data_IF_021005411053
#
_entry.id   IF_021005411053
#
_cell.length_a   1.000
_cell.length_b   1.000
_cell.length_c   1.000
_cell.angle_alpha   90.00
_cell.angle_beta   90.00
_cell.angle_gamma   90.00
#
_symmetry.space_group_name_H-M   'P 1'
#
loop_
_entity.id
_entity.type
_entity.pdbx_description
1 polymer ?
#
# COMPACT_ATOMS: atom_id res chain seq x y z
N UNK A 1 19.62 -9.33 28.84
CA UNK A 1 17.88 -9.52 28.53
C UNK A 1 17.66 -10.91 29.18
N UNK A 2 16.57 -11.34 29.58
CA UNK A 2 16.04 -12.31 30.10
C UNK A 2 14.87 -12.92 28.93
N UNK A 3 15.38 -14.44 28.52
CA UNK A 3 14.12 -14.21 27.79
C UNK A 3 12.70 -14.09 28.16
N UNK A 4 11.98 -13.72 27.09
CA UNK A 4 10.38 -13.46 26.91
C UNK A 4 9.70 -14.94 27.00
N UNK A 5 10.37 -16.37 26.86
CA UNK A 5 9.78 -17.42 26.40
C UNK A 5 8.77 -17.89 27.38
N UNK A 6 8.08 -17.21 28.64
CA UNK A 6 6.77 -17.65 29.83
C UNK A 6 5.73 -16.66 28.82
N UNK A 7 5.76 -16.03 28.17
CA UNK A 7 4.01 -15.21 27.94
C UNK A 7 3.98 -15.14 26.43
N UNK A 8 4.47 -16.14 25.30
CA UNK A 8 4.37 -16.47 24.18
C UNK A 8 3.23 -17.10 23.78
N UNK A 9 2.18 -15.75 23.71
CA UNK A 9 0.71 -16.99 22.87
C UNK A 9 0.56 -17.73 22.14
N UNK A 10 0.47 -18.76 21.85
CA UNK A 10 0.52 -19.42 20.80
C UNK A 10 -0.32 -19.03 19.49
N UNK A 11 -0.29 -18.75 18.56
CA UNK A 11 -1.31 -19.02 16.71
C UNK A 11 -2.63 -19.77 17.48
N UNK A 12 -2.59 -20.66 17.90
CA UNK A 12 -3.83 -21.23 17.85
C UNK A 12 -5.22 -20.44 18.74
N UNK A 13 -4.31 -19.70 20.04
CA UNK A 13 -4.98 -19.11 20.81
C UNK A 13 -5.46 -17.85 20.13
N UNK A 14 -4.52 -17.28 19.78
CA UNK A 14 -4.24 -15.70 18.72
C UNK A 14 -5.83 -15.53 17.56
N UNK A 15 -5.77 -17.00 16.79
CA UNK A 15 -6.87 -17.56 15.84
C UNK A 15 -8.20 -17.23 16.17
N UNK A 16 -8.24 -18.21 18.14
CA UNK A 16 -9.14 -17.99 18.57
C UNK A 16 -10.10 -16.37 18.98
N UNK A 17 -9.17 -15.53 19.15
CA UNK A 17 -9.46 -14.41 19.89
C UNK A 17 -9.69 -13.43 18.50
N UNK A 18 -9.08 -13.67 17.48
CA UNK A 18 -9.65 -13.55 15.96
C UNK A 18 -10.97 -13.37 15.79
N UNK A 19 -11.52 -15.21 15.83
CA UNK A 19 -12.85 -15.29 15.43
C UNK A 19 -13.82 -14.73 16.69
N UNK A 20 -13.67 -15.11 17.65
CA UNK A 20 -14.29 -14.14 18.68
C UNK A 20 -14.42 -12.81 18.57
N UNK A 21 -13.47 -12.04 17.73
CA UNK A 21 -13.64 -10.34 17.55
C UNK A 21 -13.03 -9.83 18.87
N UNK A 22 -12.58 -10.36 19.35
CA UNK A 22 -11.46 -10.23 21.08
C UNK A 22 -10.30 -10.11 20.77
N UNK A 23 -9.33 -10.05 19.69
CA UNK A 23 -8.02 -10.20 19.42
C UNK A 23 -7.80 -7.86 19.82
N UNK A 24 -6.83 -8.04 20.43
CA UNK A 24 -6.27 -6.56 20.65
C UNK A 24 -5.27 -6.93 19.35
N UNK A 25 -5.79 -5.74 18.21
CA UNK A 25 -5.01 -5.63 16.86
C UNK A 25 -4.67 -3.70 17.30
N UNK A 26 -3.40 -3.71 16.73
CA UNK A 26 -2.85 -2.61 16.90
C UNK A 26 -1.77 -2.38 15.77
N UNK A 27 -1.66 -0.84 15.03
CA UNK A 27 -1.05 -0.35 14.21
C UNK A 27 1.02 -0.69 14.33
N UNK A 28 1.78 -0.62 13.66
CA UNK A 28 3.51 -0.98 13.78
C UNK A 28 3.42 0.62 14.99
N UNK A 29 2.97 1.64 14.51
CA UNK A 29 2.98 2.93 15.33
C UNK A 29 2.96 2.84 16.98
N UNK A 30 1.25 2.51 16.93
CA UNK A 30 0.77 2.22 18.14
C UNK A 30 1.49 1.46 18.89
N UNK A 31 2.25 -0.01 18.33
CA UNK A 31 2.67 -0.85 18.99
C UNK A 31 4.19 -0.11 19.65
N UNK A 32 4.79 0.64 18.92
CA UNK A 32 5.88 1.59 19.40
C UNK A 32 6.03 2.35 20.62
N UNK A 33 4.56 3.10 20.92
CA UNK A 33 4.04 3.79 21.52
C UNK A 33 3.63 2.96 23.57
N UNK A 34 3.10 1.82 22.77
CA UNK A 34 2.53 0.80 23.87
C UNK A 34 4.11 0.42 24.53
N UNK A 35 5.05 -0.10 23.90
CA UNK A 35 6.28 -0.63 24.20
C UNK A 35 7.09 0.21 25.19
N UNK A 36 6.97 1.89 25.06
CA UNK A 36 7.56 2.53 25.36
C UNK A 36 6.40 3.40 26.59
N UNK A 37 5.87 2.84 26.71
CA UNK A 37 4.84 3.58 28.16
C UNK A 37 4.92 2.02 28.94
N UNK A 38 4.51 1.29 28.46
CA UNK A 38 4.34 -0.05 29.35
C UNK A 38 5.66 -1.45 29.45
N UNK A 39 6.25 -1.45 28.66
CA UNK A 39 7.44 -2.09 28.39
C UNK A 39 7.33 -3.10 27.53
N UNK A 40 8.15 -3.84 26.93
CA UNK A 40 7.94 -5.34 25.98
C UNK A 40 7.41 -6.58 26.20
N UNK A 41 7.54 -6.39 27.95
CA UNK A 41 6.89 -7.95 28.51
C UNK A 41 5.67 -7.74 28.84
N UNK A 42 5.20 -6.25 28.95
CA UNK A 42 3.61 -6.08 28.86
C UNK A 42 2.69 -5.82 27.51
N UNK A 43 3.88 -5.11 27.22
CA UNK A 43 2.96 -5.31 25.47
C UNK A 43 2.23 -6.55 25.11
N UNK A 44 3.47 -7.50 24.59
CA UNK A 44 3.81 -8.80 24.10
C UNK A 44 2.30 -9.56 24.97
N UNK A 45 2.15 -9.49 26.17
CA UNK A 45 0.99 -9.90 26.71
C UNK A 45 -0.22 -9.14 26.45
N UNK A 46 -0.65 -7.91 26.02
CA UNK A 46 -1.89 -6.89 26.05
C UNK A 46 -2.14 -7.12 24.33
N UNK A 47 -0.86 -6.88 23.90
CA UNK A 47 -1.04 -7.15 21.92
C UNK A 47 -1.15 -8.45 21.46
N UNK A 48 -2.33 -8.93 20.63
CA UNK A 48 -2.51 -10.12 19.85
C UNK A 48 -1.66 -10.21 18.83
N UNK A 49 -2.18 -8.70 17.34
CA UNK A 49 -2.14 -8.77 16.46
C UNK A 49 -1.23 -7.21 16.01
N UNK A 50 0.04 -7.26 15.00
CA UNK A 50 0.80 -6.14 14.94
C UNK A 50 0.15 -6.03 13.77
N UNK A 51 -0.13 -4.99 12.79
CA UNK A 51 -0.58 -4.82 11.79
C UNK A 51 0.39 -3.34 11.02
N UNK A 52 1.61 -4.49 10.11
CA UNK A 52 2.04 -3.11 9.29
C UNK A 52 2.08 -3.51 8.28
N UNK A 53 1.52 -2.08 7.63
CA UNK A 53 0.82 -1.65 6.39
C UNK A 53 1.58 -0.40 5.93
N UNK A 54 2.05 -0.92 4.78
CA UNK A 54 2.45 0.98 4.27
C UNK A 54 1.95 0.93 2.89
N UNK A 55 1.48 2.35 2.98
CA UNK A 55 0.41 2.28 2.06
C UNK A 55 1.47 3.36 1.18
N UNK A 56 1.76 2.45 0.09
CA UNK A 56 2.49 3.59 -0.63
C UNK A 56 3.23 2.80 -2.16
N UNK A 57 3.50 3.88 -2.94
CA UNK A 57 3.93 2.75 -4.77
C UNK A 57 5.18 1.47 -4.30
N UNK A 58 4.45 0.56 -3.92
CA UNK A 58 5.57 -0.37 -4.04
C UNK A 58 6.11 -0.18 -5.56
N UNK A 59 7.62 -0.61 -5.46
CA UNK A 59 8.10 -0.89 -6.74
C UNK A 59 7.77 -2.03 -7.35
N UNK A 60 7.38 -1.95 -8.76
CA UNK A 60 6.32 -2.43 -10.02
C UNK A 60 5.09 -1.98 -9.71
N UNK A 61 4.76 -1.31 -9.03
CA UNK A 61 2.84 -0.56 -8.88
C UNK A 61 2.46 -0.06 -9.71
N UNK A 62 1.93 -0.17 -10.57
CA UNK A 62 1.34 0.77 -11.49
C UNK A 62 -0.62 0.42 -11.82
N UNK A 63 -0.79 1.08 -12.90
CA UNK A 63 -2.69 0.58 -12.82
C UNK A 63 -2.47 0.82 -14.65
N UNK A 64 -3.60 -0.29 -14.83
CA UNK A 64 -3.89 -0.55 -16.13
C UNK A 64 -5.50 0.59 -16.23
N UNK A 65 -5.77 1.51 -17.50
CA UNK A 65 -6.49 2.30 -17.30
C UNK A 65 -7.58 2.00 -19.10
N UNK A 66 -8.68 1.94 -19.21
CA UNK A 66 -8.96 2.49 -20.48
C UNK A 66 -10.62 3.32 -20.32
N UNK A 67 -10.09 4.41 -21.35
CA UNK A 67 -10.54 5.63 -21.44
C UNK A 67 -12.10 5.82 -21.85
N UNK A 68 -12.35 4.44 -22.44
CA UNK A 68 -13.72 4.03 -23.26
C UNK A 68 -13.41 4.84 -24.83
N UNK A 69 -13.83 4.74 -25.70
CA UNK A 69 -14.21 5.63 -27.19
C UNK A 69 -15.02 6.96 -26.61
N UNK A 70 -14.56 7.76 -27.38
CA UNK A 70 -15.58 9.16 -27.71
C UNK A 70 -16.10 8.73 -29.34
N UNK A 71 -17.22 9.37 -29.62
CA UNK A 71 -17.81 9.41 -30.86
C UNK A 71 -17.86 11.35 -31.79
N UNK A 72 -16.76 11.19 -32.69
CA UNK A 72 -16.43 9.88 -33.52
C UNK A 72 -15.20 9.19 -32.49
N UNK A 73 -14.67 8.35 -32.85
CA UNK A 73 -13.96 7.31 -31.79
C UNK A 73 -11.87 7.87 -32.22
N UNK A 74 -11.88 7.62 -30.80
CA UNK A 74 -10.26 8.26 -30.55
C UNK A 74 -9.51 6.84 -30.90
N UNK A 75 -7.99 7.04 -31.03
CA UNK A 75 -7.33 5.93 -30.99
C UNK A 75 -5.22 6.71 -30.39
N UNK A 76 -5.20 6.71 -29.14
CA UNK A 76 -4.04 7.57 -28.78
C UNK A 76 -2.93 6.43 -30.04
N UNK A 77 -2.92 5.51 -30.61
CA UNK A 77 -2.23 5.27 -31.77
C UNK A 77 -0.69 4.71 -30.93
N UNK A 78 -0.11 4.38 -29.72
CA UNK A 78 0.87 4.46 -29.37
C UNK A 78 1.73 5.80 -29.22
N UNK A 79 1.05 6.54 -29.43
CA UNK A 79 1.72 8.28 -29.05
C UNK A 79 1.51 8.37 -27.74
N UNK A 80 2.12 9.85 -27.36
CA UNK A 80 2.46 10.08 -26.16
C UNK A 80 0.73 10.24 -25.21
N UNK A 81 1.02 9.70 -24.62
CA UNK A 81 -0.04 10.02 -23.39
C UNK A 81 0.49 10.46 -21.77
N UNK A 82 -0.01 10.99 -21.29
CA UNK A 82 0.45 12.09 -20.04
C UNK A 82 -0.94 12.03 -19.24
N UNK A 83 -1.16 11.27 -17.84
CA UNK A 83 -1.91 11.59 -16.73
C UNK A 83 -1.95 12.55 -15.66
N UNK A 84 -1.94 13.72 -15.80
CA UNK A 84 -2.04 15.43 -15.29
C UNK A 84 0.17 15.21 -15.03
N UNK A 85 0.34 15.10 -16.20
CA UNK A 85 2.16 15.49 -16.80
C UNK A 85 3.01 14.41 -16.14
N UNK A 86 2.35 13.21 -15.87
CA UNK A 86 2.62 11.97 -15.32
C UNK A 86 2.79 11.01 -17.14
N UNK A 87 3.85 10.64 -17.51
CA UNK A 87 3.92 9.54 -18.92
C UNK A 87 3.03 8.13 -18.63
N UNK A 88 2.46 7.73 -19.37
CA UNK A 88 1.27 6.51 -19.38
C UNK A 88 1.76 5.66 -20.60
N UNK A 89 2.09 4.46 -21.15
CA UNK A 89 2.41 4.03 -21.96
C UNK A 89 0.96 3.38 -22.81
N UNK A 90 0.62 3.98 -23.93
CA UNK A 90 -0.64 3.89 -24.77
C UNK A 90 -0.01 2.35 -25.60
N UNK A 91 0.99 2.38 -25.89
CA UNK A 91 0.93 0.79 -27.09
C UNK A 91 0.00 -0.24 -26.35
N UNK A 92 -0.70 -0.53 -25.74
CA UNK A 92 -1.41 -1.75 -25.73
C UNK A 92 -2.88 -2.09 -26.25
N UNK A 93 -3.78 -1.07 -26.61
CA UNK A 93 -4.77 -0.93 -27.52
C UNK A 93 -5.37 0.42 -27.97
N UNK A 94 -6.44 0.79 -28.30
CA UNK A 94 -6.73 1.71 -29.04
C UNK A 94 -6.73 2.98 -27.98
N UNK A 95 -7.27 3.19 -26.74
CA UNK A 95 -7.85 3.94 -25.45
C UNK A 95 -7.30 3.04 -24.43
N UNK A 96 -6.17 2.32 -24.46
CA UNK A 96 -5.87 1.83 -23.08
C UNK A 96 -4.24 2.61 -22.73
N UNK A 97 -4.47 2.66 -21.46
CA UNK A 97 -2.64 2.49 -20.86
C UNK A 97 -2.41 2.17 -19.67
N UNK A 98 -1.12 2.33 -19.74
CA UNK A 98 -0.73 1.40 -18.22
C UNK A 98 0.51 2.47 -17.52
N UNK A 99 0.30 3.46 -16.69
CA UNK A 99 0.90 4.19 -15.32
C UNK A 99 1.45 3.62 -14.21
N UNK A 100 3.10 3.91 -14.61
CA UNK A 100 3.59 3.05 -13.68
C UNK A 100 3.25 3.81 -11.91
N UNK A 101 3.24 3.65 -11.08
CA UNK A 101 3.48 4.12 -10.21
C UNK A 101 4.80 5.09 -9.84
N UNK A 102 6.34 4.51 -10.24
CA UNK A 102 7.60 5.55 -9.93
C UNK A 102 7.75 6.30 -11.24
N UNK A 103 6.73 6.31 -12.22
CA UNK A 103 6.85 7.51 -13.49
C UNK A 103 6.31 8.83 -12.84
N UNK A 104 7.79 9.48 -13.40
CA UNK A 104 8.20 11.11 -12.59
C UNK A 104 7.57 11.84 -13.60
N UNK A 105 6.19 13.19 -13.07
CA UNK A 105 6.03 14.23 -13.61
C UNK A 105 6.91 14.72 -14.44
N UNK A 106 6.93 15.18 -16.05
CA UNK A 106 7.79 15.61 -16.26
C UNK A 106 8.52 17.38 -16.34
N UNK A 107 7.77 17.34 -15.44
CA UNK A 107 7.59 19.35 -14.73
C UNK A 107 7.98 19.39 -13.54
N UNK A 108 7.60 18.62 -12.78
CA UNK A 108 7.79 18.29 -11.13
C UNK A 108 8.75 17.23 -10.74
N UNK A 109 9.73 16.25 -11.71
CA UNK A 109 10.66 15.62 -11.62
C UNK A 109 9.66 14.59 -9.99
N UNK A 110 10.74 14.54 -8.92
CA UNK A 110 10.61 13.40 -8.12
C UNK A 110 9.53 14.16 -7.24
N UNK A 111 9.23 15.31 -7.25
CA UNK A 111 7.85 15.71 -6.25
C UNK A 111 6.42 15.44 -6.80
N UNK A 112 6.65 15.11 -7.87
CA UNK A 112 5.10 14.38 -8.32
C UNK A 112 5.10 13.40 -9.32
N UNK A 113 4.14 12.37 -9.43
CA UNK A 113 4.77 11.12 -9.90
C UNK A 113 3.33 9.78 -9.88
N UNK A 114 3.14 8.74 -10.76
CA UNK A 114 2.41 7.95 -11.00
C UNK A 114 1.92 7.65 -9.68
N UNK A 115 1.92 7.35 -8.55
CA UNK A 115 1.73 7.26 -7.31
C UNK A 115 1.32 8.19 -6.70
N UNK A 116 0.98 9.45 -7.21
CA UNK A 116 0.62 10.60 -7.14
C UNK A 116 -1.08 11.06 -7.65
N UNK A 117 -1.10 9.91 -8.90
CA UNK A 117 -2.09 10.29 -10.21
C UNK A 117 -2.83 8.67 -9.79
N UNK A 118 -2.08 7.87 -9.57
CA UNK A 118 -3.11 6.64 -8.77
C UNK A 118 -3.85 6.96 -7.49
N UNK A 119 -3.47 7.48 -6.50
CA UNK A 119 -3.89 7.77 -4.99
C UNK A 119 -5.16 8.92 -5.29
#
# INVERSE_FOLDING_TARGET
MKPLYGFLKTIAEINEKIRRGEAVVVTAEEMVEIVREKGEAVAAREVDVVTTGTFGAMCSSGVFLNFGHADPPIKFGGGEVYLNDVPAYAGLAAVDVYLGATSLSRTRGMEYGGGHVIE
#
